data_IF_660217381957
#
_entry.id   IF_660217381957
#
_cell.length_a   1.000
_cell.length_b   1.000
_cell.length_c   1.000
_cell.angle_alpha   90.00
_cell.angle_beta   90.00
_cell.angle_gamma   90.00
#
_symmetry.space_group_name_H-M   'P 1'
#
loop_
_entity.id
_entity.type
_entity.pdbx_description
1 polymer ?
#
# COMPACT_ATOMS: atom_id res chain seq x y z
N UNK A 1 16.92 21.31 16.93
CA UNK A 1 17.95 20.30 16.75
C UNK A 1 17.90 19.38 16.53
N UNK A 2 18.51 19.12 15.26
CA UNK A 2 17.76 17.72 14.51
C UNK A 2 18.82 17.02 14.64
N UNK A 3 18.47 15.58 15.28
CA UNK A 3 18.77 14.36 15.67
C UNK A 3 17.94 13.78 14.23
N UNK A 4 18.77 13.10 13.85
CA UNK A 4 18.78 11.98 13.03
C UNK A 4 18.65 11.60 11.23
N UNK A 5 18.96 12.56 10.62
CA UNK A 5 18.99 12.72 8.87
C UNK A 5 20.03 10.99 8.79
N UNK A 6 20.38 10.72 9.49
CA UNK A 6 21.69 9.96 9.48
C UNK A 6 21.32 8.14 8.70
N UNK A 7 19.84 7.84 8.59
CA UNK A 7 19.65 6.73 7.70
C UNK A 7 18.56 6.84 6.57
N UNK A 8 19.71 7.89 5.73
CA UNK A 8 19.27 8.61 4.79
C UNK A 8 18.63 7.97 3.84
N UNK A 9 18.21 6.39 3.88
CA UNK A 9 17.56 6.25 2.44
C UNK A 9 15.76 6.11 2.59
N UNK A 10 15.37 6.23 4.25
CA UNK A 10 13.98 5.92 4.92
C UNK A 10 12.79 7.36 3.76
N UNK A 11 13.85 8.61 4.24
CA UNK A 11 12.71 9.22 3.76
C UNK A 11 12.44 9.42 1.98
N UNK A 12 13.32 8.74 1.42
CA UNK A 12 13.82 8.48 -0.15
C UNK A 12 12.59 7.35 -0.25
N UNK A 13 12.73 6.29 0.60
CA UNK A 13 11.68 5.76 -0.11
C UNK A 13 10.16 5.69 0.58
N UNK A 14 10.07 6.41 1.17
CA UNK A 14 8.41 6.91 1.85
C UNK A 14 7.79 7.57 0.88
N UNK A 15 8.82 8.98 -0.01
CA UNK A 15 8.56 9.55 -1.22
C UNK A 15 8.29 8.43 -2.07
N UNK A 16 9.11 7.20 -2.37
CA UNK A 16 8.70 6.64 -3.43
C UNK A 16 7.60 5.94 -3.35
N UNK A 17 7.14 5.20 -1.92
CA UNK A 17 5.61 5.20 -1.68
C UNK A 17 4.70 6.02 -1.92
N UNK A 18 4.90 7.24 -1.59
CA UNK A 18 3.39 8.67 -1.67
C UNK A 18 3.36 8.68 -3.02
N UNK A 19 4.54 8.60 -3.86
CA UNK A 19 4.24 8.68 -5.24
C UNK A 19 4.16 7.88 -6.04
N UNK A 20 3.83 6.44 -5.44
CA UNK A 20 3.64 5.04 -6.25
C UNK A 20 4.73 4.95 -7.37
N UNK A 21 5.61 5.10 -6.82
CA UNK A 21 6.85 5.31 -7.79
C UNK A 21 7.34 3.24 -7.98
N UNK A 22 7.22 2.84 -6.94
CA UNK A 22 7.85 1.50 -6.25
C UNK A 22 7.13 0.63 -8.46
N UNK A 23 6.08 1.11 -8.80
CA UNK A 23 5.25 0.50 -9.94
C UNK A 23 5.83 0.27 -11.61
N UNK A 24 6.70 1.87 -11.41
CA UNK A 24 7.65 2.05 -12.81
C UNK A 24 8.89 1.17 -12.55
N UNK A 25 9.44 0.75 -11.51
CA UNK A 25 10.65 0.72 -11.14
C UNK A 25 11.19 -0.99 -12.08
N UNK A 26 12.42 -0.72 -12.40
CA UNK A 26 12.90 -2.27 -12.81
C UNK A 26 13.08 -3.39 -10.99
N UNK A 27 12.80 -4.53 -11.88
CA UNK A 27 12.62 -6.02 -10.79
C UNK A 27 14.05 -5.76 -9.87
N UNK A 28 15.52 -5.91 -10.54
CA UNK A 28 16.51 -5.18 -9.97
C UNK A 28 17.11 -3.84 -8.50
N UNK A 29 15.89 -2.89 -9.11
CA UNK A 29 15.82 -2.01 -8.36
C UNK A 29 14.95 -1.86 -7.35
N UNK A 30 13.89 -3.04 -7.50
CA UNK A 30 12.79 -3.00 -6.68
C UNK A 30 13.73 -4.35 -5.18
N UNK A 31 14.35 -5.73 -5.54
CA UNK A 31 14.94 -5.92 -4.51
C UNK A 31 16.12 -5.12 -4.30
N UNK A 32 17.06 -4.59 -4.49
CA UNK A 32 17.59 -3.37 -3.73
C UNK A 32 16.87 -2.61 -2.94
N UNK A 33 16.05 -2.11 -2.73
CA UNK A 33 14.93 -1.51 -2.48
C UNK A 33 14.68 -2.73 -0.95
N UNK A 34 14.48 -3.74 -1.15
CA UNK A 34 13.75 -4.70 -0.53
C UNK A 34 15.19 -4.88 0.68
N UNK A 35 16.32 -5.06 -0.32
CA UNK A 35 17.56 -5.60 0.63
C UNK A 35 17.86 -4.48 2.22
N UNK A 36 17.53 -3.04 1.74
CA UNK A 36 17.33 -1.93 2.08
C UNK A 36 16.36 -2.06 3.42
N UNK A 37 15.22 -2.15 3.39
CA UNK A 37 14.00 -2.32 4.23
C UNK A 37 13.77 -3.61 4.90
N UNK A 38 14.95 -4.50 4.78
CA UNK A 38 14.46 -5.98 5.47
C UNK A 38 15.79 -5.18 6.38
N UNK A 39 16.89 -4.81 5.82
CA UNK A 39 18.02 -4.75 7.09
C UNK A 39 17.84 -3.65 8.04
N UNK A 40 16.93 -2.58 7.68
CA UNK A 40 16.45 -1.53 8.41
C UNK A 40 15.27 -2.30 9.64
N UNK A 41 14.17 -3.40 9.27
CA UNK A 41 13.33 -3.98 9.80
C UNK A 41 14.27 -4.52 10.69
N UNK A 42 15.44 -5.51 10.54
CA UNK A 42 16.02 -5.75 11.38
C UNK A 42 16.69 -5.22 12.85
N UNK A 43 17.18 -4.14 12.45
CA UNK A 43 17.84 -3.43 13.43
C UNK A 43 16.18 -2.53 14.24
N UNK A 44 14.90 -2.39 13.65
CA UNK A 44 14.56 -1.90 14.55
C UNK A 44 13.24 -2.54 15.34
N UNK A 45 13.51 -3.81 14.74
CA UNK A 45 12.99 -4.96 15.76
C UNK A 45 13.50 -5.15 17.39
N UNK A 46 14.08 -4.37 17.39
CA UNK A 46 15.20 -4.14 18.84
C UNK A 46 15.19 -2.70 19.30
N UNK A 47 13.78 -2.48 18.96
CA UNK A 47 13.40 -0.76 19.45
C UNK A 47 11.80 -0.57 19.76
N UNK A 48 11.11 -1.49 19.38
CA UNK A 48 9.70 -1.22 19.76
C UNK A 48 9.44 0.18 19.59
N UNK A 49 9.59 0.70 17.86
CA UNK A 49 9.00 1.76 17.61
C UNK A 49 8.23 1.56 16.44
N UNK A 50 6.87 0.99 17.28
CA UNK A 50 5.54 0.67 16.51
C UNK A 50 5.32 1.76 14.68
N UNK A 51 5.53 3.02 15.18
CA UNK A 51 5.02 3.76 13.77
C UNK A 51 6.04 3.40 12.63
N UNK A 52 7.38 3.37 13.05
CA UNK A 52 8.43 3.08 12.05
C UNK A 52 8.56 1.49 11.18
N UNK A 53 7.92 0.87 12.61
CA UNK A 53 8.50 -0.81 11.91
C UNK A 53 6.91 -0.90 10.67
N UNK A 54 5.68 -0.23 11.44
CA UNK A 54 4.52 -0.25 10.48
C UNK A 54 4.94 0.39 8.97
N UNK A 55 5.62 1.48 9.05
CA UNK A 55 6.01 2.21 7.97
C UNK A 55 6.99 1.64 7.00
N UNK A 56 8.00 0.99 7.50
CA UNK A 56 8.82 -0.07 6.63
C UNK A 56 8.07 -1.20 6.04
N UNK A 57 7.23 -1.99 6.77
CA UNK A 57 6.41 -2.67 6.67
C UNK A 57 5.22 -2.71 5.42
N UNK A 58 4.85 -1.31 5.40
CA UNK A 58 3.83 -0.66 3.96
C UNK A 58 4.85 -0.74 3.04
N UNK A 59 6.46 0.03 3.24
CA UNK A 59 7.34 0.05 2.03
C UNK A 59 7.50 -1.26 1.56
N UNK A 60 7.71 -2.18 2.33
CA UNK A 60 8.10 -3.56 2.07
C UNK A 60 6.84 -4.36 0.74
N UNK A 61 5.67 -3.86 1.71
CA UNK A 61 4.11 -4.39 0.69
C UNK A 61 4.42 -3.65 -0.62
N UNK A 62 4.15 -2.25 -0.77
CA UNK A 62 4.00 -2.25 -2.13
C UNK A 62 5.17 -2.81 -3.02
N UNK A 63 6.64 -2.82 -2.10
CA UNK A 63 7.75 -3.34 -3.07
C UNK A 63 7.23 -5.06 -3.89
N UNK A 64 6.99 -5.54 -2.30
CA UNK A 64 6.79 -7.05 -2.81
C UNK A 64 5.90 -7.35 -4.07
N UNK A 65 4.45 -6.28 -4.01
CA UNK A 65 3.40 -6.05 -4.36
C UNK A 65 3.86 -6.27 -6.43
N UNK A 66 4.75 -5.48 -6.31
CA UNK A 66 5.72 -5.17 -7.85
C UNK A 66 6.56 -6.20 -8.11
N UNK A 67 6.99 -7.13 -7.03
CA UNK A 67 7.81 -8.69 -7.33
C UNK A 67 6.52 -9.70 -7.30
N UNK A 68 5.35 -9.17 -7.45
CA UNK A 68 4.06 -10.70 -7.36
C UNK A 68 4.48 -11.65 -6.15
N UNK A 69 4.73 -11.19 -5.16
CA UNK A 69 5.56 -11.70 -3.57
C UNK A 69 4.41 -11.54 -2.61
N UNK A 70 2.63 -12.00 -2.77
CA UNK A 70 1.71 -11.96 -2.58
C UNK A 70 1.34 -12.19 -1.19
N UNK A 71 2.11 -13.41 -1.16
CA UNK A 71 2.37 -14.21 0.08
C UNK A 71 2.96 -13.63 1.46
N UNK A 72 4.28 -12.69 1.09
CA UNK A 72 4.85 -11.67 1.95
C UNK A 72 3.93 -10.66 2.54
N UNK A 73 3.63 -10.06 1.16
CA UNK A 73 2.73 -8.82 1.27
C UNK A 73 1.76 -8.76 2.49
N UNK A 74 0.65 -9.98 2.28
CA UNK A 74 -0.18 -10.24 3.09
C UNK A 74 0.16 -10.43 4.61
N UNK A 75 1.34 -11.02 4.98
CA UNK A 75 1.87 -11.37 6.30
C UNK A 75 2.24 -9.94 7.12
N UNK A 76 2.77 -9.03 5.98
CA UNK A 76 3.33 -7.94 6.28
C UNK A 76 2.30 -6.83 6.65
N UNK A 77 1.28 -6.72 5.97
CA UNK A 77 -0.35 -6.29 6.03
C UNK A 77 -0.97 -6.28 7.22
N UNK A 78 -0.91 -7.76 7.41
CA UNK A 78 -1.71 -8.65 8.46
C UNK A 78 -1.08 -7.75 9.49
N UNK A 79 0.31 -7.75 9.53
CA UNK A 79 1.07 -6.67 10.97
C UNK A 79 0.75 -5.70 11.21
N UNK A 80 0.63 -4.84 10.00
CA UNK A 80 0.27 -3.58 10.40
C UNK A 80 -1.04 -3.52 10.60
N UNK A 81 -2.36 -4.21 10.12
CA UNK A 81 -3.40 -4.17 10.78
C UNK A 81 -4.02 -4.47 12.22
N UNK A 82 -2.97 -5.72 13.19
CA UNK A 82 -2.97 -5.93 14.15
C UNK A 82 -2.34 -4.84 15.06
N UNK A 83 -1.69 -4.15 14.58
CA UNK A 83 -0.98 -2.63 14.99
C UNK A 83 -1.47 -1.41 14.69
N UNK A 84 -2.73 -1.66 14.36
CA UNK A 84 -3.20 -0.02 14.21
C UNK A 84 -3.32 0.53 15.31
N UNK A 85 -4.25 -0.14 16.45
CA UNK A 85 -4.57 0.87 17.27
C UNK A 85 -3.19 1.56 17.98
N UNK A 86 -2.38 0.99 17.74
CA UNK A 86 -0.70 1.41 18.37
C UNK A 86 -0.09 2.34 17.43
N UNK A 87 -0.45 3.12 16.58
CA UNK A 87 0.05 3.82 15.92
C UNK A 87 -0.03 5.38 16.17
N UNK A 88 0.74 6.00 16.47
CA UNK A 88 0.58 7.62 17.11
C UNK A 88 0.85 8.34 16.21
N UNK A 89 1.51 8.65 15.19
CA UNK A 89 1.96 9.93 14.19
C UNK A 89 1.29 9.30 12.95
N UNK A 90 1.80 8.30 12.82
CA UNK A 90 1.82 7.99 10.94
C UNK A 90 0.01 7.66 10.86
N UNK A 91 -0.95 8.50 11.05
CA UNK A 91 -2.32 7.73 10.65
C UNK A 91 -2.68 7.32 9.07
N UNK A 92 -1.70 8.29 8.39
CA UNK A 92 -1.97 7.67 6.71
C UNK A 92 -1.65 5.95 6.38
N UNK A 93 -0.45 5.50 7.51
CA UNK A 93 -0.29 3.86 7.49
C UNK A 93 -1.42 3.29 7.18
N UNK A 94 -2.70 3.08 7.75
CA UNK A 94 -3.83 2.55 7.95
C UNK A 94 -4.38 2.52 6.22
N UNK A 95 -4.89 3.40 6.05
CA UNK A 95 -5.69 3.78 4.77
C UNK A 95 -4.73 3.01 3.55
N UNK A 96 -3.36 3.74 3.42
CA UNK A 96 -2.41 2.81 2.05
C UNK A 96 -1.98 1.69 2.68
N UNK A 97 -2.14 0.89 3.70
CA UNK A 97 -2.10 -0.40 3.83
C UNK A 97 -3.49 -1.12 3.30
N UNK A 98 -4.26 -0.33 3.06
CA UNK A 98 -6.08 -1.26 2.10
C UNK A 98 -5.20 -0.61 1.41
N UNK A 99 -5.14 0.42 0.62
CA UNK A 99 -4.50 0.54 -0.90
C UNK A 99 -3.79 -0.73 -1.18
N UNK A 100 -2.64 -0.80 -0.95
CA UNK A 100 -2.14 -2.31 -1.31
C UNK A 100 -2.58 -3.86 -0.54
N UNK A 101 -3.58 -3.83 -0.38
CA UNK A 101 -4.27 -5.11 -0.03
C UNK A 101 -5.03 -5.01 -1.73
N UNK A 102 -5.65 -3.81 -2.16
CA UNK A 102 -6.18 -4.11 -3.09
C UNK A 102 -5.31 -4.22 -4.61
N UNK A 103 -3.96 -3.19 -4.42
CA UNK A 103 -3.08 -3.76 -5.48
C UNK A 103 -2.26 -4.98 -5.22
N UNK A 104 -2.57 -5.96 -4.03
CA UNK A 104 -2.18 -7.31 -4.40
C UNK A 104 -3.51 -7.90 -4.90
N UNK A 105 -4.39 -8.02 -4.78
CA UNK A 105 -5.88 -8.23 -4.76
C UNK A 105 -6.13 -8.51 -7.05
N UNK A 106 -5.65 -6.65 -7.04
CA UNK A 106 -5.36 -6.40 -8.54
C UNK A 106 -4.46 -7.21 -9.19
N UNK A 107 -3.10 -7.10 -8.59
CA UNK A 107 -2.18 -8.13 -9.57
C UNK A 107 -1.95 -9.39 -9.57
N UNK A 108 -2.69 -10.23 -8.77
CA UNK A 108 -3.18 -11.18 -8.79
C UNK A 108 -4.66 -11.60 -9.01
N UNK A 109 -5.18 -10.17 -10.26
CA UNK A 109 -6.38 -10.76 -11.01
C UNK A 109 -7.61 -11.22 -10.44
N UNK A 110 -7.65 -10.71 -9.10
CA UNK A 110 -8.68 -10.59 -8.25
C UNK A 110 -9.53 -9.45 -8.12
N UNK A 111 -10.30 -9.02 -9.46
CA UNK A 111 -10.75 -7.38 -9.09
C UNK A 111 -11.70 -7.07 -8.51
N UNK A 112 -12.73 -8.36 -7.99
CA UNK A 112 -13.81 -8.54 -7.55
C UNK A 112 -13.37 -7.87 -5.83
N UNK A 113 -12.39 -8.59 -5.20
CA UNK A 113 -11.91 -8.35 -3.83
C UNK A 113 -10.99 -6.66 -4.12
N UNK A 114 -10.09 -6.71 -5.52
CA UNK A 114 -9.63 -5.25 -5.67
C UNK A 114 -10.68 -4.33 -5.22
N UNK A 115 -11.49 -4.31 -6.03
CA UNK A 115 -12.60 -3.38 -5.96
C UNK A 115 -13.35 -3.18 -4.46
N UNK A 116 -13.63 -4.30 -4.31
CA UNK A 116 -14.36 -4.18 -2.78
C UNK A 116 -13.24 -3.17 -1.58
N UNK A 117 -11.99 -3.83 -1.75
CA UNK A 117 -10.95 -2.58 -0.95
C UNK A 117 -10.77 -1.86 -1.08
N UNK A 118 -10.63 -1.02 -2.18
CA UNK A 118 -10.96 0.26 -2.60
C UNK A 118 -12.07 1.09 -2.15
N UNK A 119 -13.61 0.60 -2.69
CA UNK A 119 -14.57 1.30 -2.22
C UNK A 119 -14.27 1.15 -0.93
N UNK A 120 -13.98 0.33 -0.16
CA UNK A 120 -13.60 0.71 1.64
C UNK A 120 -12.65 1.51 1.72
N UNK A 121 -11.98 1.35 1.54
CA UNK A 121 -10.37 2.42 1.68
C UNK A 121 -10.90 3.64 0.76
N UNK A 122 -12.05 4.42 0.08
CA UNK A 122 -12.29 5.60 0.05
C UNK A 122 -13.16 6.10 0.83
N UNK A 123 -13.65 5.58 2.32
CA UNK A 123 -14.35 6.27 3.21
C UNK A 123 -13.27 6.84 4.18
N UNK A 124 -12.20 6.17 4.52
CA UNK A 124 -10.70 6.50 5.08
C UNK A 124 -10.94 8.45 5.26
N UNK A 125 -10.48 9.21 5.74
CA UNK A 125 -10.62 10.87 6.22
C UNK A 125 -9.76 11.00 7.09
N UNK A 126 -9.18 12.33 6.99
CA UNK A 126 -8.24 12.85 8.02
C UNK A 126 -6.96 12.73 8.53
N UNK A 127 -6.49 11.90 7.64
CA UNK A 127 -5.13 11.90 7.75
C UNK A 127 -4.51 12.13 6.57
N UNK A 128 -2.99 12.68 6.42
CA UNK A 128 -1.96 13.02 5.53
C UNK A 128 -2.35 12.13 4.28
N UNK A 129 -1.89 12.69 3.33
CA UNK A 129 -1.99 12.73 1.64
C UNK A 129 -3.44 12.21 1.37
N UNK A 130 -3.85 12.23 2.39
CA UNK A 130 -5.53 11.97 2.05
C UNK A 130 -5.98 12.07 0.34
N UNK A 131 -5.90 13.36 -0.02
CA UNK A 131 -6.61 13.94 -1.35
C UNK A 131 -5.19 12.89 -2.67
N UNK A 132 -4.17 12.93 -2.08
CA UNK A 132 -3.71 11.76 -3.24
C UNK A 132 -3.75 10.34 -3.00
N UNK A 133 -4.37 10.14 -2.23
CA UNK A 133 -5.02 8.56 -2.17
C UNK A 133 -6.24 8.59 -2.79
N UNK A 134 -6.84 9.57 -2.65
CA UNK A 134 -8.28 9.46 -3.26
C UNK A 134 -8.50 9.66 -4.73
N UNK A 135 -7.12 10.39 -5.01
CA UNK A 135 -7.32 9.95 -6.42
C UNK A 135 -6.54 9.00 -6.95
N UNK A 136 -5.69 8.18 -6.44
CA UNK A 136 -5.12 7.19 -7.00
C UNK A 136 -6.35 6.39 -7.05
N UNK A 137 -7.26 5.91 -5.74
CA UNK A 137 -8.10 5.25 -5.89
C UNK A 137 -9.41 5.62 -6.84
N UNK A 138 -10.00 6.46 -7.11
CA UNK A 138 -10.54 6.95 -8.32
C UNK A 138 -10.20 6.40 -9.43
N UNK A 139 -8.36 6.53 -10.01
CA UNK A 139 -8.11 6.46 -11.02
C UNK A 139 -8.40 4.58 -11.37
N UNK A 140 -7.73 3.90 -10.35
CA UNK A 140 -7.84 2.64 -10.15
C UNK A 140 -9.51 2.12 -10.17
N UNK A 141 -10.38 2.26 -9.65
CA UNK A 141 -12.05 2.31 -9.40
C UNK A 141 -12.30 2.65 -10.60
N UNK A 142 -12.07 3.79 -11.53
CA UNK A 142 -12.47 3.94 -12.84
C UNK A 142 -12.06 2.68 -14.14
N UNK A 143 -10.81 2.41 -13.69
CA UNK A 143 -9.94 1.20 -15.16
C UNK A 143 -10.80 0.17 -14.63
N UNK A 144 -11.01 -0.03 -13.45
CA UNK A 144 -11.56 -1.88 -12.74
C UNK A 144 -12.92 -1.80 -13.57
N UNK A 145 -13.99 -0.69 -13.21
CA UNK A 145 -14.90 -0.75 -14.11
C UNK A 145 -14.77 -0.45 -15.24
N UNK A 146 -14.09 -0.12 -16.04
CA UNK A 146 -13.91 -0.44 -17.37
C UNK A 146 -13.40 -1.54 -17.80
N UNK A 147 -12.47 -2.51 -16.56
CA UNK A 147 -12.23 -3.96 -16.90
C UNK A 147 -13.44 -4.83 -16.33
N UNK A 148 -14.15 -4.30 -15.53
CA UNK A 148 -15.48 -5.56 -15.14
C UNK A 148 -16.42 -4.94 -16.13
N UNK A 149 -17.34 -6.04 -16.86
CA UNK A 149 -18.35 -5.57 -17.67
C UNK A 149 -19.67 -5.37 -16.84
N UNK A 150 -20.55 -3.85 -16.94
CA UNK A 150 -21.69 -3.99 -16.40
C UNK A 150 -22.25 -4.93 -16.23
N UNK A 151 -23.08 -5.80 -15.05
CA UNK A 151 -23.92 -6.48 -14.81
C UNK A 151 -25.24 -5.64 -15.00
N UNK A 152 -25.32 -4.44 -15.06
CA UNK A 152 -26.39 -3.80 -15.43
C UNK A 152 -26.81 -3.67 -16.73
N UNK A 153 -26.53 -3.96 -18.33
CA UNK A 153 -26.68 -4.19 -19.48
C UNK A 153 -27.89 -5.10 -19.62
N UNK A 154 -27.97 -6.44 -18.57
CA UNK A 154 -29.04 -7.42 -19.65
C UNK A 154 -30.29 -7.25 -19.12
N UNK A 155 -31.12 -6.12 -18.12
CA UNK A 155 -32.23 -5.62 -18.12
C UNK A 155 -33.27 -4.35 -19.05
N UNK A 156 -32.33 -4.35 -20.46
CA UNK A 156 -33.73 -3.47 -21.11
C UNK A 156 -33.65 -4.32 -22.39
N UNK A 157 -34.21 -5.27 -22.54
CA UNK A 157 -34.78 -5.76 -23.52
C UNK A 157 -35.99 -7.09 -22.95
N UNK A 158 -37.05 -6.75 -23.92
CA UNK A 158 -38.23 -7.32 -22.95
C UNK A 158 -38.81 -6.17 -22.94
N UNK A 159 -39.75 -4.92 -22.72
CA UNK A 159 -41.20 -5.39 -23.88
C UNK A 159 -41.03 -4.28 -25.16
#
# INVERSE_FOLDING_TARGET
MAKNFENTLLPGLEILLIWNSFACMKKEDLIRCLDIVNSKLDTLNNSNIIDSQCMLLLIKSSILNQLHRFQETNQCLRWILDHNGDIVDDKFIEPFAFWEMGVAAFLNENLEKAKLVWEETANFNGYEFEFRLAMRLHLSLMKLNDMLPDKKKKSRTFI
#
